data_IF_191747237943
#
_entry.id   IF_191747237943
#
_cell.length_a   1.000
_cell.length_b   1.000
_cell.length_c   1.000
_cell.angle_alpha   90.00
_cell.angle_beta   90.00
_cell.angle_gamma   90.00
#
_symmetry.space_group_name_H-M   'P 1'
#
loop_
_entity.id
_entity.type
_entity.pdbx_description
1 polymer ?
#
# COMPACT_ATOMS: atom_id res chain seq x y z
N UNK A 1 4.42 5.36 -14.47
CA UNK A 1 5.08 6.48 -13.08
C UNK A 1 4.03 7.69 -13.49
N UNK A 2 3.32 8.16 -12.84
CA UNK A 2 2.64 9.68 -13.08
C UNK A 2 3.11 10.72 -12.76
N UNK A 3 3.19 10.71 -11.05
CA UNK A 3 3.49 12.07 -10.41
C UNK A 3 4.50 11.20 -9.04
N UNK A 4 5.17 11.62 -8.15
CA UNK A 4 5.69 11.70 -6.92
C UNK A 4 5.74 12.82 -6.45
N UNK A 5 5.47 12.78 -4.90
CA UNK A 5 4.64 14.07 -4.12
C UNK A 5 5.90 13.77 -2.73
N UNK A 6 5.75 14.79 -2.12
CA UNK A 6 6.72 14.82 -1.11
C UNK A 6 5.72 15.26 0.02
N UNK A 7 5.70 14.83 1.26
CA UNK A 7 4.66 15.13 2.75
C UNK A 7 5.41 15.19 3.48
N UNK A 8 5.16 16.07 4.48
CA UNK A 8 5.75 15.39 5.81
C UNK A 8 4.42 14.92 6.86
N UNK A 9 4.39 13.84 7.49
CA UNK A 9 3.82 13.81 8.33
C UNK A 9 4.05 12.61 9.66
N UNK A 10 3.50 12.73 10.94
CA UNK A 10 4.08 12.41 12.09
C UNK A 10 3.79 10.82 11.83
N UNK A 11 4.94 10.51 12.30
CA UNK A 11 5.09 9.19 11.89
C UNK A 11 5.62 8.16 13.41
N UNK A 12 5.50 7.09 13.76
CA UNK A 12 6.18 6.82 14.84
C UNK A 12 7.64 5.54 14.30
N UNK A 13 8.88 6.52 15.34
CA UNK A 13 10.48 6.30 14.75
C UNK A 13 10.58 5.42 15.87
N UNK A 14 11.83 5.50 15.90
CA UNK A 14 12.76 4.92 16.82
C UNK A 14 14.07 5.95 17.00
N UNK A 15 14.09 6.56 17.78
CA UNK A 15 15.05 7.80 18.63
C UNK A 15 16.42 7.24 19.95
N UNK A 16 17.37 7.43 19.59
CA UNK A 16 18.18 6.81 20.61
C UNK A 16 18.35 7.94 21.83
N UNK A 17 17.99 7.33 22.99
CA UNK A 17 18.33 8.28 24.33
C UNK A 17 19.57 7.34 24.83
N UNK A 18 20.22 8.29 25.69
CA UNK A 18 21.59 8.36 26.24
C UNK A 18 21.04 7.96 27.71
N UNK A 19 21.46 6.56 27.87
CA UNK A 19 21.05 5.68 29.62
C UNK A 19 22.59 5.95 30.25
N UNK A 20 22.61 5.67 31.82
CA UNK A 20 23.31 5.07 32.27
C UNK A 20 23.18 3.83 33.43
N UNK A 21 23.67 3.45 33.54
CA UNK A 21 24.01 2.18 33.95
C UNK A 21 24.00 3.29 35.57
N UNK A 22 23.39 2.61 36.64
CA UNK A 22 23.00 2.83 38.03
C UNK A 22 24.53 2.26 38.76
N UNK A 23 25.40 1.00 38.28
CA UNK A 23 26.01 0.37 39.17
C UNK A 23 27.48 0.83 38.85
N UNK A 24 27.51 0.93 37.57
CA UNK A 24 29.42 1.54 36.58
C UNK A 24 29.51 2.60 36.40
N UNK A 25 28.33 3.39 36.50
CA UNK A 25 28.56 4.82 35.63
C UNK A 25 28.44 4.78 34.39
N UNK A 26 28.63 3.77 33.64
CA UNK A 26 28.74 3.93 32.08
C UNK A 26 27.91 4.33 31.42
N UNK A 27 27.72 4.59 30.17
CA UNK A 27 26.69 5.49 29.14
C UNK A 27 26.62 4.28 28.32
N UNK A 28 25.12 3.68 27.75
CA UNK A 28 24.54 3.15 26.95
C UNK A 28 23.49 3.83 25.85
N UNK A 29 23.46 3.87 24.92
CA UNK A 29 22.72 4.30 24.05
C UNK A 29 21.16 3.26 24.16
N UNK A 30 19.90 3.66 24.19
CA UNK A 30 18.49 2.71 23.95
C UNK A 30 17.89 3.33 23.23
N UNK A 31 17.06 2.65 22.63
CA UNK A 31 16.11 2.74 21.37
C UNK A 31 14.62 2.75 22.50
N UNK A 32 14.31 3.88 21.85
CA UNK A 32 12.88 4.03 22.23
C UNK A 32 11.77 4.56 20.80
N UNK A 33 10.61 3.81 21.09
CA UNK A 33 9.75 4.44 19.69
C UNK A 33 9.48 5.81 20.90
N UNK A 34 9.51 6.93 19.68
CA UNK A 34 8.80 8.14 19.64
C UNK A 34 7.88 8.77 18.60
N UNK A 35 7.52 10.17 18.42
CA UNK A 35 6.02 10.13 17.09
C UNK A 35 7.67 11.75 17.14
N UNK A 36 7.70 11.77 15.74
CA UNK A 36 8.66 12.70 14.61
C UNK A 36 7.60 13.01 13.26
N UNK A 37 7.60 14.35 12.89
CA UNK A 37 7.20 15.03 11.42
C UNK A 37 8.37 14.19 10.61
N UNK A 38 8.38 13.50 9.62
CA UNK A 38 9.30 12.72 8.82
C UNK A 38 8.71 12.96 7.26
N UNK A 39 9.51 13.41 6.69
CA UNK A 39 9.32 13.29 5.23
C UNK A 39 8.72 12.16 4.54
N UNK A 40 7.49 11.90 3.97
CA UNK A 40 7.34 10.59 3.25
C UNK A 40 7.36 11.03 1.51
N UNK A 41 7.59 9.86 0.82
CA UNK A 41 7.32 10.13 -0.63
C UNK A 41 6.31 9.00 -1.05
N UNK A 42 5.43 9.79 -1.87
CA UNK A 42 4.33 9.55 -2.47
C UNK A 42 4.74 8.95 -4.06
N UNK A 43 4.54 7.44 -4.26
CA UNK A 43 4.77 7.54 -5.84
C UNK A 43 3.42 7.01 -6.61
N UNK A 44 3.03 7.57 -7.43
CA UNK A 44 1.72 7.87 -7.99
C UNK A 44 1.92 6.94 -9.28
N UNK A 45 0.96 5.38 -9.22
CA UNK A 45 1.58 4.95 -10.68
C UNK A 45 -0.14 4.30 -11.22
N UNK A 46 -0.19 3.82 -12.46
CA UNK A 46 -1.41 3.71 -13.72
C UNK A 46 -0.94 2.19 -13.58
N UNK A 47 -1.65 1.05 -13.07
CA UNK A 47 -1.83 -0.27 -13.67
C UNK A 47 -2.93 -0.45 -14.17
N UNK A 48 -2.73 -1.44 -15.07
CA UNK A 48 -3.72 -1.69 -16.23
C UNK A 48 -4.90 -2.14 -15.84
N UNK A 49 -4.34 -3.12 -14.53
CA UNK A 49 -5.10 -4.71 -14.38
C UNK A 49 -5.88 -3.88 -12.86
N UNK A 50 -5.19 -2.96 -11.87
CA UNK A 50 -5.54 -2.19 -10.57
C UNK A 50 -6.23 -1.05 -10.91
N UNK A 51 -5.27 -0.50 -12.12
CA UNK A 51 -6.30 1.02 -12.03
C UNK A 51 -5.03 1.81 -11.12
N UNK A 52 -5.18 3.21 -10.54
CA UNK A 52 -4.60 4.29 -9.62
C UNK A 52 -4.43 3.20 -8.47
N UNK A 53 -2.80 3.63 -7.87
CA UNK A 53 -2.03 3.54 -6.80
C UNK A 53 -0.83 3.81 -6.69
N UNK A 54 -0.51 3.91 -5.37
CA UNK A 54 0.02 4.55 -4.54
C UNK A 54 1.19 3.83 -3.65
N UNK A 55 2.70 4.01 -3.57
CA UNK A 55 3.59 3.69 -3.30
C UNK A 55 3.89 4.85 -1.99
N UNK A 56 3.89 4.50 -0.95
CA UNK A 56 4.19 5.64 0.14
C UNK A 56 5.54 5.18 0.94
N UNK A 57 6.80 5.95 0.82
CA UNK A 57 7.84 5.50 1.60
C UNK A 57 8.64 6.55 2.92
N UNK A 58 8.73 5.91 3.75
CA UNK A 58 8.93 6.49 4.81
C UNK A 58 10.46 7.08 4.72
N UNK A 59 10.94 8.02 4.64
CA UNK A 59 12.79 8.44 4.73
C UNK A 59 13.28 8.33 6.33
N UNK A 60 12.65 8.05 7.31
CA UNK A 60 12.92 8.26 8.54
C UNK A 60 13.46 6.64 9.11
N UNK A 61 14.66 5.78 9.95
CA UNK A 61 14.24 4.49 9.99
C UNK A 61 12.90 4.27 10.58
N UNK A 62 12.53 2.79 10.55
CA UNK A 62 12.78 2.15 9.78
C UNK A 62 12.92 1.92 8.22
N UNK A 63 12.14 3.10 8.06
CA UNK A 63 12.06 3.12 6.22
C UNK A 63 10.87 2.15 5.24
N UNK A 64 9.83 2.41 6.59
CA UNK A 64 8.87 1.36 5.93
C UNK A 64 8.16 2.13 4.72
N UNK A 65 8.08 1.32 4.22
CA UNK A 65 7.01 1.49 2.80
C UNK A 65 5.36 1.07 2.66
N UNK A 66 4.36 1.42 2.26
CA UNK A 66 3.19 1.20 2.17
C UNK A 66 2.87 0.70 0.40
N UNK A 67 2.23 0.00 0.10
CA UNK A 67 1.42 -0.21 -1.14
C UNK A 67 0.03 0.44 -0.74
N UNK A 68 -0.15 1.00 -1.63
CA UNK A 68 -1.96 1.15 -1.21
C UNK A 68 -2.85 1.75 -2.62
N UNK A 69 -4.18 0.47 -2.55
CA UNK A 69 -4.74 0.98 -3.85
C UNK A 69 -6.32 0.84 -3.55
N UNK A 70 -6.91 1.15 -4.77
CA UNK A 70 -8.66 1.04 -4.20
C UNK A 70 -9.23 -0.22 -4.50
N UNK A 71 -9.77 -1.43 -3.73
CA UNK A 71 -10.32 -2.29 -4.63
C UNK A 71 -11.52 -2.07 -5.86
N UNK A 72 -12.33 -1.06 -5.45
CA UNK A 72 -13.20 -0.92 -6.44
C UNK A 72 -12.41 -0.56 -7.81
N UNK A 73 -11.67 0.23 -7.97
CA UNK A 73 -10.90 0.46 -9.21
C UNK A 73 -10.35 -0.88 -9.79
N UNK A 74 -9.70 -1.51 -8.94
CA UNK A 74 -9.78 -3.13 -9.66
C UNK A 74 -10.78 -3.89 -10.42
N UNK A 75 -11.72 -3.80 -9.43
CA UNK A 75 -12.86 -4.69 -9.88
C UNK A 75 -13.90 -3.82 -11.49
N UNK A 76 -13.58 -2.36 -11.56
CA UNK A 76 -14.07 -1.45 -12.57
C UNK A 76 -12.91 -1.78 -13.79
N UNK A 77 -12.06 -1.97 -13.59
CA UNK A 77 -10.79 -2.41 -14.28
C UNK A 77 -11.08 -3.89 -15.19
N UNK A 78 -11.22 -4.54 -14.11
CA UNK A 78 -11.55 -6.30 -14.49
C UNK A 78 -12.70 -6.38 -14.87
N UNK A 79 -14.01 -5.53 -14.68
CA UNK A 79 -15.12 -5.57 -15.77
C UNK A 79 -14.85 -4.63 -17.00
N UNK A 80 -14.16 -3.88 -17.17
CA UNK A 80 -13.96 -3.31 -18.15
C UNK A 80 -13.29 -4.14 -19.15
N UNK A 81 -12.01 -4.93 -18.93
CA UNK A 81 -11.04 -5.96 -19.67
C UNK A 81 -11.82 -7.14 -19.95
N UNK A 82 -13.43 -7.20 -19.24
CA UNK A 82 -13.89 -8.14 -19.46
C UNK A 82 -15.13 -7.64 -20.41
N UNK A 83 -15.13 -6.45 -20.83
CA UNK A 83 -16.50 -6.20 -21.71
C UNK A 83 -17.72 -6.36 -20.79
N UNK A 84 -17.93 -6.14 -18.89
CA UNK A 84 -19.08 -6.60 -18.48
C UNK A 84 -19.93 -5.08 -18.17
N UNK A 85 -21.51 -4.73 -18.65
CA UNK A 85 -21.55 -3.74 -18.52
C UNK A 85 -21.47 -3.17 -17.11
N UNK A 86 -21.04 -2.16 -17.09
CA UNK A 86 -21.80 -1.65 -15.50
C UNK A 86 -21.25 -0.13 -15.12
N UNK A 87 -22.01 0.58 -14.11
CA UNK A 87 -22.05 1.85 -14.18
C UNK A 87 -21.43 2.23 -12.51
N UNK A 88 -20.44 2.68 -13.00
CA UNK A 88 -19.51 3.42 -11.71
C UNK A 88 -19.60 4.24 -11.11
N UNK A 89 -19.69 4.14 -9.57
CA UNK A 89 -19.43 5.12 -8.70
C UNK A 89 -17.83 5.55 -8.14
N UNK A 90 -17.55 6.77 -7.88
CA UNK A 90 -16.36 6.95 -7.34
C UNK A 90 -15.75 5.72 -6.69
N UNK A 91 -16.63 4.99 -5.29
CA UNK A 91 -15.69 4.15 -3.89
C UNK A 91 -16.97 3.28 -4.43
N UNK A 92 -17.15 2.77 -5.88
CA UNK A 92 -18.09 1.78 -5.71
C UNK A 92 -18.50 1.17 -7.41
N UNK A 93 -19.42 0.68 -7.61
CA UNK A 93 -19.86 0.48 -8.44
C UNK A 93 -21.89 0.31 -8.21
N UNK A 94 -22.57 0.94 -9.11
CA UNK A 94 -24.01 1.40 -8.69
C UNK A 94 -25.00 0.15 -9.13
N UNK A 95 -24.42 -0.43 -10.53
CA UNK A 95 -24.83 -0.96 -11.10
C UNK A 95 -23.85 -2.18 -11.70
N UNK A 96 -24.24 -3.66 -12.02
CA UNK A 96 -23.74 -4.77 -13.25
C UNK A 96 -24.07 -5.48 -13.97
N UNK A 97 -23.86 -5.69 -15.20
CA UNK A 97 -25.19 -6.61 -15.99
C UNK A 97 -24.83 -8.23 -15.67
N UNK A 98 -23.82 -8.53 -14.74
CA UNK A 98 -23.69 -9.78 -14.54
C UNK A 98 -22.93 -9.34 -12.85
N UNK A 99 -23.90 -9.13 -11.51
CA UNK A 99 -23.52 -9.43 -10.62
C UNK A 99 -22.61 -10.36 -10.28
N UNK A 100 -22.59 -11.90 -10.28
CA UNK A 100 -22.06 -12.83 -10.01
C UNK A 100 -20.73 -12.47 -10.54
N UNK A 101 -20.58 -12.20 -11.42
CA UNK A 101 -19.07 -12.21 -12.07
C UNK A 101 -18.51 -11.17 -11.29
N UNK A 102 -19.08 -9.88 -10.74
CA UNK A 102 -18.42 -9.10 -10.16
C UNK A 102 -17.81 -9.44 -8.64
N UNK A 103 -19.04 -9.89 -8.06
CA UNK A 103 -18.85 -10.60 -6.42
C UNK A 103 -17.18 -11.44 -6.80
N UNK A 104 -17.08 -12.70 -7.96
CA UNK A 104 -16.07 -13.59 -7.75
C UNK A 104 -14.71 -12.41 -8.20
N UNK A 105 -14.87 -11.36 -8.76
CA UNK A 105 -13.48 -10.27 -9.20
C UNK A 105 -13.34 -9.79 -7.36
N UNK A 106 -14.54 -9.72 -6.96
CA UNK A 106 -14.06 -9.10 -5.43
C UNK A 106 -13.80 -9.91 -4.87
N UNK A 107 -13.91 -11.16 -4.75
CA UNK A 107 -13.55 -12.19 -4.00
C UNK A 107 -12.07 -12.98 -4.36
N UNK A 108 -11.88 -12.89 -5.90
CA UNK A 108 -10.58 -13.09 -6.48
C UNK A 108 -9.12 -12.00 -5.90
N UNK A 109 -9.62 -10.71 -5.55
CA UNK A 109 -8.74 -10.03 -5.15
C UNK A 109 -7.87 -10.21 -3.80
N UNK A 110 -6.32 -11.39 -4.00
CA UNK A 110 -5.48 -11.85 -2.94
C UNK A 110 -4.94 -11.04 -2.46
N UNK A 111 -4.08 -11.43 -1.77
CA UNK A 111 -2.64 -10.96 -1.09
C UNK A 111 -1.41 -11.25 -2.36
N UNK A 112 -1.71 -12.40 -2.45
CA UNK A 112 -1.01 -12.70 -3.83
C UNK A 112 -0.78 -11.49 -5.36
N UNK A 113 -2.19 -11.39 -5.76
CA UNK A 113 -2.06 -10.80 -6.62
C UNK A 113 -1.96 -9.41 -6.47
N UNK A 114 -1.68 -8.17 -5.02
CA UNK A 114 -1.19 -7.23 -4.21
C UNK A 114 0.20 -7.97 -4.78
N UNK A 115 0.93 -8.61 -4.52
CA UNK A 115 2.28 -9.00 -4.32
C UNK A 115 2.98 -9.03 -5.67
N UNK A 116 2.00 -9.38 -6.54
CA UNK A 116 2.38 -9.03 -7.89
C UNK A 116 2.41 -8.45 -8.99
N UNK A 117 1.70 -7.42 -8.33
CA UNK A 117 1.59 -5.72 -8.45
C UNK A 117 3.08 -5.39 -7.97
N UNK A 118 3.09 -5.15 -7.01
CA UNK A 118 4.61 -5.06 -6.27
C UNK A 118 6.05 -5.52 -6.82
N UNK A 119 5.82 -6.93 -7.82
CA UNK A 119 7.14 -7.62 -7.78
C UNK A 119 6.88 -6.50 -9.50
N UNK A 120 6.12 -6.71 -9.86
CA UNK A 120 5.69 -6.28 -11.42
C UNK A 120 6.36 -4.96 -11.92
N UNK A 121 6.20 -3.71 -10.61
CA UNK A 121 6.45 -2.58 -10.51
C UNK A 121 8.01 -2.38 -10.36
N UNK A 122 8.40 -3.28 -9.17
CA UNK A 122 10.10 -2.88 -8.43
C UNK A 122 11.01 -3.55 -9.87
N UNK A 123 10.12 -4.55 -10.57
CA UNK A 123 10.86 -5.41 -11.81
C UNK A 123 11.55 -4.42 -12.75
N UNK A 124 10.53 -3.54 -12.67
CA UNK A 124 10.62 -2.79 -14.23
C UNK A 124 11.73 -1.61 -13.92
N UNK A 125 12.93 -1.68 -13.09
CA UNK A 125 13.53 -1.64 -13.24
C UNK A 125 15.25 -2.74 -13.03
N UNK A 126 16.35 -2.50 -14.08
CA UNK A 126 17.37 -3.92 -14.13
C UNK A 126 17.23 -4.78 -12.87
N UNK A 127 17.50 -5.59 -13.34
CA UNK A 127 17.40 -7.23 -12.70
C UNK A 127 18.42 -6.72 -11.27
N UNK A 128 17.88 -7.55 -10.34
CA UNK A 128 18.61 -7.98 -8.65
C UNK A 128 18.61 -6.70 -8.06
N UNK A 129 17.21 -6.47 -7.51
CA UNK A 129 17.01 -6.66 -5.94
C UNK A 129 16.71 -7.95 -5.05
N UNK A 130 16.97 -8.27 -3.90
CA UNK A 130 16.20 -8.79 -3.32
C UNK A 130 15.48 -7.57 -2.29
N UNK A 131 13.79 -7.75 -2.34
CA UNK A 131 13.27 -7.35 -1.47
C UNK A 131 12.39 -8.21 -0.52
N UNK A 132 12.60 -8.23 0.68
CA UNK A 132 11.80 -8.52 2.16
C UNK A 132 10.98 -7.60 2.26
N UNK A 133 9.79 -7.79 1.55
CA UNK A 133 8.99 -6.58 2.36
C UNK A 133 7.62 -6.91 2.65
N UNK A 134 7.59 -6.85 4.16
CA UNK A 134 6.40 -6.60 4.98
C UNK A 134 5.00 -6.18 4.46
N UNK A 135 4.48 -6.64 3.49
CA UNK A 135 2.94 -6.08 3.06
C UNK A 135 2.28 -6.50 4.17
N UNK A 136 1.63 -5.71 5.02
CA UNK A 136 0.45 -6.23 5.78
C UNK A 136 -0.79 -5.19 4.95
N UNK A 137 -1.23 -6.57 4.02
CA UNK A 137 -2.38 -6.08 3.78
C UNK A 137 -3.68 -5.77 4.59
N UNK A 138 -4.52 -5.06 4.92
CA UNK A 138 -5.82 -4.88 5.75
C UNK A 138 -6.62 -5.71 4.79
N UNK A 139 -6.38 -6.94 4.98
CA UNK A 139 -7.96 -7.61 4.50
C UNK A 139 -8.79 -7.65 5.60
N UNK A 140 -9.77 -7.20 6.16
CA UNK A 140 -10.64 -7.18 7.00
C UNK A 140 -11.98 -6.09 6.99
N UNK A 141 -12.53 -5.31 5.65
CA UNK A 141 -13.89 -5.11 5.88
C UNK A 141 -14.35 -5.84 4.62
N UNK A 142 -15.62 -6.70 4.82
CA UNK A 142 -16.73 -7.25 3.56
C UNK A 142 -16.52 -6.41 2.79
N UNK A 143 -16.34 -6.13 1.54
CA UNK A 143 -16.96 -5.96 0.11
C UNK A 143 -18.42 -5.93 0.78
N UNK A 144 -19.21 -4.50 0.47
CA UNK A 144 -20.74 -4.51 1.09
C UNK A 144 -20.99 -4.79 -1.04
N UNK A 145 -22.05 -5.67 -0.95
CA UNK A 145 -22.52 -5.30 -2.26
C UNK A 145 -23.38 -4.31 -2.35
N UNK A 146 -23.34 -3.57 -3.66
CA UNK A 146 -24.08 -2.68 -4.35
C UNK A 146 -25.03 -1.67 -3.30
N UNK A 147 -24.73 -0.95 -3.11
CA UNK A 147 -25.84 0.34 -1.86
C UNK A 147 -27.31 -0.34 -1.79
#
# INVERSE_FOLDING_TARGET
MLFIGKAQEKTSVFRTERRRKEQTGATYLWLVRSTAMVNHFYVYCMDRDFGPFFLKFCTYFPYNAKLCLNGHEYVKQQLANRGIGHEALDNGILSCEDPKREQALCDGLSGEKIDGLLRKWLSGQSRNVLSTLWIRARTGLPFPLSL
#
